data_IF_677681200110
#
_entry.id   IF_677681200110
#
_cell.length_a   1.000
_cell.length_b   1.000
_cell.length_c   1.000
_cell.angle_alpha   90.00
_cell.angle_beta   90.00
_cell.angle_gamma   90.00
#
_symmetry.space_group_name_H-M   'P 1'
#
loop_
_entity.id
_entity.type
_entity.pdbx_description
1 polymer ?
#
# COMPACT_ATOMS: atom_id res chain seq x y z
N UNK A 1 26.89 -13.12 13.58
CA UNK A 1 26.66 -12.95 12.12
C UNK A 1 26.57 -11.84 11.56
N UNK A 2 26.87 -11.34 10.36
CA UNK A 2 26.04 -10.02 9.98
C UNK A 2 25.60 -10.03 9.38
N UNK A 3 24.42 -10.80 9.19
CA UNK A 3 22.36 -11.04 9.09
C UNK A 3 22.03 -9.95 10.33
N UNK A 4 22.59 -10.70 11.80
CA UNK A 4 22.08 -10.44 12.62
C UNK A 4 22.37 -8.95 13.23
N UNK A 5 23.67 -8.48 12.65
CA UNK A 5 24.33 -7.08 12.57
C UNK A 5 23.33 -6.13 12.07
N UNK A 6 23.22 -6.70 10.80
CA UNK A 6 21.75 -6.07 9.80
C UNK A 6 20.93 -5.21 10.67
N UNK A 7 20.16 -6.46 11.37
CA UNK A 7 19.05 -5.94 12.25
C UNK A 7 18.91 -5.37 12.94
N UNK A 8 19.79 -5.32 13.83
CA UNK A 8 20.47 -4.74 15.28
C UNK A 8 20.83 -3.23 14.91
N UNK A 9 21.44 -3.13 13.62
CA UNK A 9 21.86 -1.42 13.49
C UNK A 9 20.72 -0.79 12.99
N UNK A 10 19.89 -1.84 11.99
CA UNK A 10 18.57 -0.75 11.74
C UNK A 10 17.80 -1.14 12.70
N UNK A 11 17.49 -1.42 12.97
CA UNK A 11 16.22 -1.36 14.41
C UNK A 11 16.66 -0.16 15.54
N UNK A 12 17.93 0.37 15.30
CA UNK A 12 18.42 1.30 16.46
C UNK A 12 18.65 2.27 15.78
N UNK A 13 18.23 2.65 14.43
CA UNK A 13 18.60 3.41 13.61
C UNK A 13 17.93 4.93 13.36
N UNK A 14 18.63 6.02 13.89
CA UNK A 14 17.98 7.24 14.06
C UNK A 14 17.37 7.60 12.68
N UNK A 15 16.52 7.30 11.88
CA UNK A 15 15.87 8.17 10.88
C UNK A 15 15.47 9.38 11.18
N UNK A 16 15.89 10.70 10.36
CA UNK A 16 16.11 10.86 9.39
C UNK A 16 17.39 10.74 8.76
N UNK A 17 18.61 10.18 9.86
CA UNK A 17 19.83 10.58 9.36
C UNK A 17 19.89 9.03 8.06
N UNK A 18 21.18 9.74 6.97
CA UNK A 18 21.00 9.08 6.19
C UNK A 18 22.27 8.15 5.87
N UNK A 19 22.27 7.04 5.82
CA UNK A 19 23.05 6.15 5.58
C UNK A 19 23.56 6.28 4.03
N UNK A 20 25.26 6.24 4.18
CA UNK A 20 26.54 6.48 3.82
C UNK A 20 27.50 6.03 3.66
N UNK A 21 27.97 5.22 2.13
CA UNK A 21 28.64 4.28 2.59
C UNK A 21 30.38 5.24 2.20
N UNK A 22 30.81 6.28 1.53
CA UNK A 22 31.21 7.58 1.56
C UNK A 22 30.97 9.04 1.85
N UNK A 23 31.60 9.57 1.77
CA UNK A 23 31.09 11.14 2.52
C UNK A 23 30.82 11.96 0.47
N UNK A 24 29.89 12.57 0.64
CA UNK A 24 29.49 13.13 -0.36
C UNK A 24 29.94 14.13 -0.88
N UNK A 25 31.08 13.92 -2.51
CA UNK A 25 31.34 14.61 -2.89
C UNK A 25 30.96 15.94 -4.12
N UNK A 26 31.48 16.62 -4.40
CA UNK A 26 30.85 17.99 -5.11
C UNK A 26 31.44 17.84 -5.95
N UNK A 27 31.28 17.54 -7.49
CA UNK A 27 31.73 17.43 -8.55
C UNK A 27 31.61 19.24 -9.59
N UNK A 28 32.78 19.11 -10.20
CA UNK A 28 33.07 20.39 -11.10
C UNK A 28 31.58 20.27 -11.89
N UNK A 29 30.99 19.47 -12.35
CA UNK A 29 29.65 19.69 -13.36
C UNK A 29 28.69 20.04 -13.10
N UNK A 30 28.47 20.46 -12.12
CA UNK A 30 27.32 21.45 -11.76
C UNK A 30 25.84 20.53 -11.73
N UNK A 31 26.05 19.19 -11.69
CA UNK A 31 24.99 18.32 -10.95
C UNK A 31 24.31 18.73 -9.38
N UNK A 32 22.66 18.42 -9.43
CA UNK A 32 22.22 18.07 -8.57
C UNK A 32 22.86 16.93 -7.33
N UNK A 33 23.28 17.62 -6.05
CA UNK A 33 23.72 16.66 -4.67
C UNK A 33 22.60 16.88 -4.11
N UNK A 34 22.65 15.26 -4.00
CA UNK A 34 21.38 15.37 -2.73
C UNK A 34 21.90 16.17 -0.84
N UNK A 35 21.31 17.01 -1.27
CA UNK A 35 21.88 17.88 0.29
C UNK A 35 20.15 18.66 1.19
N UNK A 36 20.49 17.82 2.54
CA UNK A 36 19.08 18.26 2.78
C UNK A 36 19.01 19.63 3.46
N UNK A 37 20.08 20.33 3.74
CA UNK A 37 20.58 21.81 4.04
C UNK A 37 20.16 22.73 3.30
N UNK A 38 20.25 22.32 1.82
CA UNK A 38 20.22 23.13 0.66
C UNK A 38 18.89 23.01 0.05
N UNK A 39 18.54 21.48 0.23
CA UNK A 39 17.16 21.49 -0.98
C UNK A 39 16.18 20.69 -0.02
N UNK A 40 14.84 21.87 0.01
CA UNK A 40 13.57 21.62 0.81
C UNK A 40 13.25 20.28 0.75
N UNK A 41 13.13 19.18 -0.31
CA UNK A 41 12.96 18.62 -0.72
C UNK A 41 13.49 17.13 -0.19
N UNK A 42 15.11 17.17 -0.34
CA UNK A 42 15.48 16.51 0.22
C UNK A 42 15.47 15.98 1.86
N UNK A 43 15.30 17.73 2.62
CA UNK A 43 15.03 17.40 3.72
C UNK A 43 13.90 17.15 4.31
N UNK A 44 12.54 16.75 3.35
CA UNK A 44 11.67 15.63 3.16
C UNK A 44 11.63 14.29 3.56
N UNK A 45 12.70 13.85 3.08
CA UNK A 45 13.42 12.57 3.22
C UNK A 45 13.36 11.70 3.98
N UNK A 46 12.49 10.67 4.73
CA UNK A 46 12.36 9.58 5.60
C UNK A 46 13.23 9.01 5.68
N UNK A 47 14.13 8.17 4.94
CA UNK A 47 14.77 7.02 4.93
C UNK A 47 15.88 7.03 3.85
N UNK A 48 16.81 7.71 4.36
CA UNK A 48 17.65 8.13 3.18
C UNK A 48 18.42 6.97 3.01
N UNK A 49 18.92 7.11 1.82
CA UNK A 49 19.94 5.66 1.45
C UNK A 49 20.61 6.19 0.62
N UNK A 50 22.01 6.67 0.59
CA UNK A 50 22.49 7.80 -0.12
C UNK A 50 23.38 6.97 -1.45
N UNK A 51 23.31 7.27 -2.78
CA UNK A 51 24.24 6.60 -3.80
C UNK A 51 25.46 6.74 -3.55
N UNK A 52 26.92 6.44 -3.75
CA UNK A 52 28.28 6.76 -3.58
C UNK A 52 28.71 7.26 -4.47
N UNK A 53 28.01 7.28 -5.62
CA UNK A 53 28.82 7.62 -6.70
C UNK A 53 28.49 8.91 -6.64
N UNK A 54 28.99 9.97 -7.52
CA UNK A 54 28.85 11.42 -8.43
C UNK A 54 27.19 11.11 -9.06
N UNK A 55 26.71 11.76 -9.38
CA UNK A 55 25.96 12.75 -8.64
C UNK A 55 25.44 11.89 -7.28
N UNK A 56 25.77 12.21 -6.10
CA UNK A 56 25.20 11.01 -5.09
C UNK A 56 23.54 11.73 -4.42
N UNK A 57 22.57 10.85 -4.60
CA UNK A 57 21.11 10.89 -4.55
C UNK A 57 20.72 9.98 -3.59
N UNK A 58 19.53 10.23 -3.11
CA UNK A 58 18.66 9.36 -2.44
C UNK A 58 17.79 8.19 -3.55
N UNK A 59 18.16 6.84 -2.93
CA UNK A 59 17.86 5.88 -3.76
C UNK A 59 16.51 5.25 -3.11
N UNK A 60 15.94 5.46 -1.64
CA UNK A 60 15.18 5.39 -1.47
C UNK A 60 14.13 6.50 -1.02
N UNK A 61 13.89 7.32 -1.69
CA UNK A 61 13.24 8.71 -2.24
C UNK A 61 11.48 8.97 -2.13
N UNK A 62 11.19 7.24 -2.38
CA UNK A 62 10.14 6.75 -2.32
C UNK A 62 9.18 6.47 -0.97
N UNK A 63 10.09 6.74 0.04
CA UNK A 63 10.03 5.95 1.23
C UNK A 63 8.57 7.14 1.71
N UNK A 64 7.69 6.74 2.06
CA UNK A 64 6.32 7.31 3.20
C UNK A 64 6.81 7.00 4.31
N UNK A 65 6.28 7.82 5.06
CA UNK A 65 5.81 7.70 6.70
C UNK A 65 5.33 6.08 7.11
N UNK A 66 4.35 5.51 6.60
CA UNK A 66 4.06 4.59 6.82
C UNK A 66 4.57 3.65 6.53
N UNK A 67 5.02 3.53 5.00
CA UNK A 67 6.09 2.71 4.54
C UNK A 67 7.34 2.37 5.65
N UNK A 68 8.02 3.68 5.86
CA UNK A 68 8.66 3.65 7.36
C UNK A 68 8.51 2.49 8.13
N UNK A 69 7.00 3.20 8.70
CA UNK A 69 7.04 2.36 10.08
C UNK A 69 6.65 0.53 10.15
N UNK A 70 6.37 0.81 8.47
CA UNK A 70 6.37 -0.96 8.04
C UNK A 70 7.89 -2.02 8.01
N UNK A 71 8.63 -1.04 7.29
CA UNK A 71 10.15 -1.40 7.27
C UNK A 71 10.61 -1.93 8.86
N UNK A 72 10.40 -0.58 9.71
CA UNK A 72 10.73 -0.87 11.05
C UNK A 72 10.82 -1.42 11.90
N UNK A 73 8.96 -2.21 11.60
CA UNK A 73 8.92 -3.22 12.55
C UNK A 73 9.30 -4.41 11.63
N UNK A 74 9.44 -4.43 10.47
CA UNK A 74 10.48 -5.36 10.01
C UNK A 74 11.45 -5.96 10.53
N UNK A 75 12.13 -4.82 10.62
CA UNK A 75 13.23 -4.97 11.27
C UNK A 75 13.67 -5.22 13.10
N UNK A 76 12.64 -4.88 13.51
CA UNK A 76 12.92 -5.43 15.12
C UNK A 76 11.92 -6.66 14.85
N UNK A 77 11.20 -7.51 14.10
CA UNK A 77 10.48 -8.80 14.02
C UNK A 77 12.28 -9.42 13.34
N UNK A 78 12.14 -9.30 12.50
CA UNK A 78 13.72 -9.84 12.15
C UNK A 78 15.21 -9.80 13.03
N UNK A 79 15.25 -8.82 14.00
CA UNK A 79 16.12 -8.76 14.99
C UNK A 79 15.95 -9.56 15.85
N UNK A 80 14.75 -9.55 16.40
CA UNK A 80 14.43 -11.23 17.32
C UNK A 80 14.48 -12.16 16.86
N UNK A 81 13.62 -12.63 15.86
CA UNK A 81 14.47 -14.07 15.26
C UNK A 81 16.00 -14.41 14.62
N UNK A 82 16.67 -13.28 14.98
CA UNK A 82 18.16 -13.14 14.86
C UNK A 82 18.50 -13.68 16.23
N UNK A 83 18.25 -13.07 17.27
CA UNK A 83 18.23 -13.45 18.76
C UNK A 83 17.88 -14.75 19.27
N UNK A 84 17.07 -15.38 18.27
CA UNK A 84 16.34 -16.54 19.22
C UNK A 84 17.17 -17.80 18.17
N UNK A 85 17.62 -17.43 16.58
CA UNK A 85 18.63 -18.39 15.96
C UNK A 85 19.67 -17.79 16.72
N UNK A 86 20.83 -17.10 17.26
CA UNK A 86 21.93 -17.24 17.63
C UNK A 86 21.68 -17.89 19.31
N UNK A 87 20.56 -17.80 19.82
CA UNK A 87 20.65 -18.40 21.03
C UNK A 87 20.33 -20.56 20.48
N UNK A 88 19.74 -20.43 19.47
CA UNK A 88 19.84 -21.82 19.08
C UNK A 88 18.17 -22.19 19.60
N UNK A 89 17.68 -21.56 19.17
CA UNK A 89 15.67 -21.67 19.38
C UNK A 89 15.30 -21.99 18.14
N UNK A 90 15.74 -20.79 17.24
CA UNK A 90 15.26 -20.71 16.19
C UNK A 90 16.27 -21.43 14.55
N UNK A 91 15.35 -21.71 13.62
CA UNK A 91 16.15 -21.95 12.32
C UNK A 91 15.85 -20.64 11.46
N UNK A 92 16.86 -20.25 10.83
CA UNK A 92 17.08 -19.79 9.39
C UNK A 92 15.58 -19.50 8.74
N UNK A 93 15.17 -21.11 8.94
CA UNK A 93 13.87 -20.70 7.77
C UNK A 93 12.94 -20.07 8.69
N UNK A 94 13.08 -19.63 9.63
CA UNK A 94 12.00 -18.84 9.99
C UNK A 94 12.06 -17.33 9.72
N UNK A 95 13.24 -16.75 9.73
CA UNK A 95 13.71 -15.62 8.59
C UNK A 95 13.10 -15.06 7.65
N UNK A 96 13.06 -16.15 6.98
CA UNK A 96 12.40 -16.60 5.61
C UNK A 96 10.92 -16.26 5.38
N UNK A 97 10.29 -16.69 6.46
CA UNK A 97 8.27 -16.86 6.53
C UNK A 97 7.90 -15.68 5.59
N UNK A 98 6.86 -16.12 4.83
CA UNK A 98 6.35 -15.30 4.16
C UNK A 98 5.69 -14.70 5.10
N UNK A 99 5.34 -12.96 4.80
CA UNK A 99 4.54 -12.08 5.77
C UNK A 99 3.22 -12.30 5.19
N UNK A 100 2.38 -12.69 6.14
CA UNK A 100 1.17 -12.69 5.85
C UNK A 100 0.19 -11.55 5.13
N UNK A 101 0.64 -10.79 4.53
CA UNK A 101 -0.06 -9.35 4.14
C UNK A 101 -1.46 -9.86 4.13
N UNK A 102 -2.07 -10.29 3.70
CA UNK A 102 -3.98 -10.50 3.53
C UNK A 102 -4.56 -10.80 4.66
N UNK A 103 -3.67 -11.09 5.72
CA UNK A 103 -3.91 -11.46 7.23
C UNK A 103 -4.12 -10.26 7.96
N UNK A 104 -2.61 -9.63 7.87
CA UNK A 104 -2.10 -8.61 8.66
C UNK A 104 -3.12 -7.19 8.94
N UNK A 105 -4.21 -6.82 7.60
CA UNK A 105 -5.09 -5.86 8.40
C UNK A 105 -6.30 -6.47 8.17
N UNK A 106 -7.17 -5.43 8.78
CA UNK A 106 -8.50 -5.74 8.87
C UNK A 106 -9.45 -5.19 7.58
N UNK A 107 -8.65 -4.44 6.84
CA UNK A 107 -9.50 -3.94 5.79
C UNK A 107 -8.10 -3.63 4.12
N UNK A 108 -9.06 -3.35 3.54
CA UNK A 108 -7.70 -3.25 2.45
C UNK A 108 -8.13 -2.35 1.02
N UNK A 109 -7.30 -1.37 0.66
CA UNK A 109 -8.05 -1.07 -0.68
C UNK A 109 -7.41 -1.70 -2.12
N UNK A 110 -8.66 -2.15 -2.61
CA UNK A 110 -8.32 -2.62 -4.36
C UNK A 110 -8.33 -1.49 -5.35
N UNK A 111 -7.24 -1.73 -5.87
CA UNK A 111 -7.13 -0.69 -7.29
C UNK A 111 -7.29 -1.82 -8.41
N UNK A 112 -8.08 -1.53 -9.25
CA UNK A 112 -8.34 -2.72 -10.83
C UNK A 112 -8.22 -1.48 -11.58
N UNK A 113 -6.91 -2.26 -12.82
CA UNK A 113 -6.47 -1.67 -13.78
C UNK A 113 -7.35 -2.58 -14.92
N UNK A 114 -7.74 -1.81 -15.68
CA UNK A 114 -8.24 -2.67 -17.26
C UNK A 114 -8.37 -1.68 -18.15
N UNK A 115 -8.09 -2.80 -19.43
CA UNK A 115 -7.98 -1.88 -20.81
C UNK A 115 -8.41 -2.88 -21.63
N UNK A 116 -8.32 -2.54 -22.54
CA UNK A 116 -9.54 -3.35 -24.10
C UNK A 116 -8.50 -4.74 -24.55
N UNK A 117 -7.10 -4.52 -24.40
CA UNK A 117 -6.29 -5.49 -24.88
C UNK A 117 -4.86 -5.43 -23.95
N UNK A 118 -3.87 -6.52 -24.32
CA UNK A 118 -3.04 -6.79 -23.33
C UNK A 118 -1.97 -5.40 -23.58
N UNK A 119 -1.72 -5.35 -24.60
CA UNK A 119 -0.79 -4.29 -25.01
C UNK A 119 -0.91 -2.58 -24.01
N UNK A 120 -2.56 -2.51 -24.34
CA UNK A 120 -3.02 -1.33 -23.59
C UNK A 120 -2.95 -1.50 -22.36
N UNK A 121 -3.49 -2.73 -21.69
CA UNK A 121 -2.47 -3.02 -20.53
C UNK A 121 -1.99 -2.65 -20.06
N UNK A 122 -0.24 -3.59 -20.58
CA UNK A 122 0.62 -2.36 -19.89
C UNK A 122 1.03 -1.53 -20.04
N UNK A 123 0.72 -0.90 -21.04
CA UNK A 123 1.26 0.67 -21.00
C UNK A 123 0.27 1.59 -20.08
N UNK A 124 -1.20 1.31 -20.25
CA UNK A 124 -1.55 1.75 -19.28
C UNK A 124 -1.34 1.58 -17.37
N UNK A 125 -1.09 0.51 -17.01
CA UNK A 125 -0.47 -0.28 -15.83
C UNK A 125 0.58 0.28 -15.19
N UNK A 126 1.25 0.46 -16.75
CA UNK A 126 2.48 1.52 -16.15
C UNK A 126 2.55 2.98 -15.72
N UNK A 127 1.84 3.31 -16.71
CA UNK A 127 1.31 4.74 -16.52
C UNK A 127 0.68 5.29 -14.83
N UNK A 128 -0.26 4.60 -14.36
CA UNK A 128 -1.00 4.36 -13.14
C UNK A 128 -0.03 3.90 -11.66
N UNK A 129 0.66 2.69 -12.39
CA UNK A 129 1.72 2.52 -11.54
C UNK A 129 2.57 3.20 -10.85
N UNK A 130 3.34 3.87 -11.74
CA UNK A 130 4.22 4.90 -11.43
C UNK A 130 3.46 6.37 -10.31
N UNK A 131 2.49 6.10 -10.34
CA UNK A 131 1.27 7.01 -9.83
C UNK A 131 0.75 6.58 -8.29
N UNK A 132 0.97 4.76 -7.84
CA UNK A 132 0.79 4.82 -6.49
C UNK A 132 1.39 5.69 -5.55
N UNK A 133 2.66 6.10 -5.31
CA UNK A 133 3.11 6.45 -4.37
C UNK A 133 2.20 8.28 -4.13
N UNK A 134 1.92 8.85 -5.15
CA UNK A 134 1.13 9.44 -4.91
C UNK A 134 -0.54 9.56 -4.05
N UNK A 135 -0.74 8.18 -4.73
CA UNK A 135 -2.30 7.95 -4.17
C UNK A 135 -2.08 7.70 -2.60
N UNK A 136 -0.79 6.71 -2.34
CA UNK A 136 -0.41 6.74 -0.64
C UNK A 136 -0.72 7.63 -0.12
N UNK A 137 0.41 8.47 -0.80
CA UNK A 137 0.69 9.82 -0.18
C UNK A 137 -0.50 10.66 0.35
N UNK A 138 -1.57 11.31 -0.64
CA UNK A 138 -2.42 11.55 -0.79
C UNK A 138 -3.72 11.12 0.27
N UNK A 139 -3.86 9.98 0.73
CA UNK A 139 -4.42 9.00 1.72
C UNK A 139 -3.77 9.33 2.79
N UNK A 140 -2.58 9.16 3.18
CA UNK A 140 -1.70 9.84 4.12
C UNK A 140 -2.27 11.07 4.54
N UNK A 141 -2.10 11.96 3.83
CA UNK A 141 -2.67 13.50 3.71
C UNK A 141 -4.29 14.17 3.82
N UNK A 142 -4.92 13.14 3.48
CA UNK A 142 -6.35 14.11 3.53
C UNK A 142 -6.55 12.71 4.85
N UNK A 143 -5.93 11.78 5.48
CA UNK A 143 -6.46 11.56 6.74
C UNK A 143 -5.97 11.89 7.97
N UNK A 144 -5.10 13.13 7.81
CA UNK A 144 -4.09 14.02 8.79
C UNK A 144 -3.24 12.78 9.24
N UNK A 145 -2.72 11.69 8.38
CA UNK A 145 -2.04 10.64 8.94
C UNK A 145 -2.53 9.90 9.82
N UNK A 146 -4.11 9.65 10.41
CA UNK A 146 -5.07 8.56 11.16
C UNK A 146 -5.31 7.38 10.44
N UNK A 147 -4.86 7.26 9.14
CA UNK A 147 -4.67 6.29 8.34
C UNK A 147 -3.34 5.95 7.67
N UNK A 148 -2.80 4.66 7.60
CA UNK A 148 -1.42 4.32 7.40
C UNK A 148 -1.80 3.02 6.56
N UNK A 149 -1.39 3.85 4.89
CA UNK A 149 -1.27 2.61 3.65
C UNK A 149 -0.31 1.85 3.73
N UNK A 150 -0.20 0.63 3.52
CA UNK A 150 0.92 -0.59 2.91
C UNK A 150 0.30 -1.08 1.87
N UNK A 151 1.16 -0.61 1.16
CA UNK A 151 1.49 -1.22 -0.30
C UNK A 151 1.94 -2.83 -0.77
N UNK A 152 1.27 -3.40 -1.15
CA UNK A 152 1.36 -4.49 -1.76
C UNK A 152 2.57 -4.51 -2.97
N UNK A 153 3.23 -4.41 -3.16
CA UNK A 153 4.45 -4.81 -4.18
C UNK A 153 3.80 -5.76 -5.15
N UNK A 154 3.26 -7.02 -5.21
CA UNK A 154 2.90 -7.74 -6.13
C UNK A 154 1.25 -6.99 -6.97
N UNK A 155 0.87 -7.90 -8.09
CA UNK A 155 -0.06 -7.71 -8.96
C UNK A 155 -0.76 -8.79 -9.14
N UNK A 156 -2.01 -9.17 -8.83
CA UNK A 156 -2.91 -9.69 -9.23
C UNK A 156 -3.74 -9.78 -10.45
N UNK A 157 -4.28 -10.82 -10.69
CA UNK A 157 -5.31 -10.96 -12.43
C UNK A 157 -6.62 -11.91 -11.54
N UNK A 158 -7.68 -10.64 -11.62
CA UNK A 158 -9.17 -10.92 -11.56
C UNK A 158 -9.68 -11.79 -12.88
N UNK A 159 -9.61 -12.90 -12.38
CA UNK A 159 -10.34 -14.30 -13.47
C UNK A 159 -11.89 -13.71 -14.18
N UNK A 160 -12.58 -13.27 -12.67
CA UNK A 160 -13.82 -12.49 -12.94
C UNK A 160 -14.23 -11.52 -14.39
N UNK A 161 -13.23 -11.05 -14.30
CA UNK A 161 -13.49 -10.00 -15.79
C UNK A 161 -12.96 -10.45 -16.54
N UNK A 162 -13.81 -9.86 -18.15
CA UNK A 162 -13.45 -10.63 -19.23
C UNK A 162 -12.60 -9.62 -20.35
N UNK A 163 -11.88 -8.73 -19.64
CA UNK A 163 -11.27 -7.92 -20.29
C UNK A 163 -9.54 -8.03 -19.09
N UNK A 164 -8.64 -7.60 -19.87
CA UNK A 164 -7.03 -7.67 -19.28
C UNK A 164 -7.30 -6.57 -18.41
N UNK A 165 -6.28 -7.68 -16.95
CA UNK A 165 -6.73 -6.64 -15.99
C UNK A 165 -5.56 -6.65 -15.22
N UNK A 166 -5.19 -5.61 -14.37
CA UNK A 166 -4.31 -5.98 -13.01
C UNK A 166 -4.94 -5.29 -11.62
N UNK A 167 -4.75 -6.16 -10.59
CA UNK A 167 -5.40 -5.90 -9.37
C UNK A 167 -4.27 -5.56 -8.07
N UNK A 168 -4.28 -4.82 -7.67
CA UNK A 168 -3.06 -4.31 -6.69
C UNK A 168 -3.76 -3.87 -5.33
N UNK A 169 -2.97 -4.36 -4.45
CA UNK A 169 -3.68 -4.11 -2.82
C UNK A 169 -2.90 -2.74 -2.17
N UNK A 170 -3.82 -2.68 -1.40
CA UNK A 170 -2.95 -1.44 0.36
C UNK A 170 -3.47 -1.90 1.52
N UNK A 171 -3.23 -2.29 2.11
CA UNK A 171 -3.07 -2.42 3.89
C UNK A 171 -3.77 -1.84 4.48
N UNK A 172 -4.75 -1.39 4.88
CA UNK A 172 -5.08 -0.03 5.83
C UNK A 172 -5.12 -0.38 7.32
N UNK A 173 -4.50 0.85 8.05
CA UNK A 173 -4.18 0.26 9.48
C UNK A 173 -4.62 1.69 9.91
N UNK A 174 -5.45 1.35 11.03
CA UNK A 174 -5.69 3.29 11.91
C UNK A 174 -4.34 3.31 12.86
N UNK A 175 -4.41 4.39 13.06
CA UNK A 175 -3.32 4.93 14.28
C UNK A 175 -4.03 4.96 15.19
N UNK A 176 -4.29 4.01 16.38
CA UNK A 176 -5.15 4.16 17.35
C UNK A 176 -5.02 5.97 17.97
N UNK A 177 -5.88 6.32 17.88
CA UNK A 177 -6.80 7.04 19.07
C UNK A 177 -7.60 7.20 19.90
N UNK A 178 -7.87 6.71 20.61
CA UNK A 178 -9.01 6.24 21.61
C UNK A 178 -10.11 5.51 20.94
N UNK A 179 -10.73 4.74 21.43
CA UNK A 179 -12.22 4.03 20.84
C UNK A 179 -12.24 3.53 19.72
N UNK A 180 -12.08 1.82 19.95
CA UNK A 180 -12.42 1.21 18.73
C UNK A 180 -13.73 1.33 18.35
N UNK A 181 -14.36 1.54 16.98
CA UNK A 181 -15.25 0.98 15.84
C UNK A 181 -14.79 0.37 14.81
N UNK A 182 -15.36 -0.44 14.93
CA UNK A 182 -14.62 -2.05 13.91
C UNK A 182 -15.20 -1.14 12.72
N UNK A 183 -14.44 -1.45 11.97
CA UNK A 183 -15.26 -1.45 10.68
C UNK A 183 -15.64 0.36 9.93
N UNK A 184 -15.27 0.90 10.57
CA UNK A 184 -15.63 2.85 10.06
C UNK A 184 -15.25 2.72 8.52
N UNK A 185 -15.96 2.76 7.75
CA UNK A 185 -15.09 3.04 6.40
C UNK A 185 -14.76 4.42 6.51
N UNK A 186 -13.27 4.97 6.62
CA UNK A 186 -12.52 6.26 6.14
C UNK A 186 -13.29 6.45 4.17
N UNK A 187 -14.45 7.55 4.35
CA UNK A 187 -14.66 7.90 3.08
C UNK A 187 -13.20 8.86 2.02
N UNK A 188 -12.36 7.90 1.71
CA UNK A 188 -11.64 8.23 0.32
C UNK A 188 -12.00 8.43 -1.12
N UNK A 189 -13.48 9.00 -1.17
CA UNK A 189 -14.08 8.99 -2.38
C UNK A 189 -13.75 10.35 -2.91
N UNK A 190 -13.16 11.66 -2.01
CA UNK A 190 -12.82 12.61 -2.27
C UNK A 190 -11.22 12.30 -3.21
N UNK A 191 -10.34 11.81 -2.59
CA UNK A 191 -8.90 11.51 -2.89
C UNK A 191 -9.19 10.34 -4.07
N UNK A 192 -9.89 9.67 -4.09
CA UNK A 192 -10.08 8.74 -5.40
C UNK A 192 -10.61 9.40 -6.43
N UNK A 193 -11.50 10.83 -6.13
CA UNK A 193 -12.07 10.73 -7.29
C UNK A 193 -10.70 12.21 -7.96
N UNK A 194 -10.26 12.86 -6.96
CA UNK A 194 -9.00 13.52 -7.56
C UNK A 194 -7.66 13.38 -8.15
N UNK A 195 -7.86 11.63 -7.51
CA UNK A 195 -6.45 10.84 -7.72
C UNK A 195 -6.96 10.68 -9.47
N UNK A 196 -8.03 10.12 -9.75
CA UNK A 196 -8.52 9.91 -10.82
C UNK A 196 -8.18 10.97 -11.94
N UNK A 197 -8.86 12.04 -11.57
CA UNK A 197 -8.72 13.32 -12.54
C UNK A 197 -7.39 13.46 -12.73
N UNK A 198 -6.03 13.41 -11.89
CA UNK A 198 -4.87 13.61 -11.67
C UNK A 198 -4.32 12.57 -13.24
N UNK A 199 -4.73 11.18 -12.94
CA UNK A 199 -4.31 9.96 -14.12
C UNK A 199 -5.06 10.29 -15.73
N UNK A 200 -6.20 10.54 -15.30
CA UNK A 200 -7.15 11.53 -16.69
C UNK A 200 -6.12 12.15 -17.59
N UNK A 201 -5.51 13.21 -16.96
CA UNK A 201 -4.30 14.68 -17.56
C UNK A 201 -3.49 13.54 -18.57
N UNK A 202 -3.06 12.39 -18.83
CA UNK A 202 -2.59 11.76 -19.54
C UNK A 202 -2.46 11.77 -21.02
N UNK A 203 -2.14 11.53 -22.04
CA UNK A 203 -2.39 11.32 -23.70
C UNK A 203 -3.67 10.84 -23.73
N UNK A 204 -3.97 11.47 -24.54
CA UNK A 204 -5.82 10.84 -25.70
C UNK A 204 -6.02 10.03 -24.88
N UNK A 205 -7.21 9.83 -24.11
CA UNK A 205 -8.16 8.94 -23.50
C UNK A 205 -8.25 8.18 -24.58
N UNK A 206 -8.41 6.71 -24.43
CA UNK A 206 -8.36 5.52 -24.96
C UNK A 206 -9.49 4.55 -24.63
N UNK A 207 -10.41 4.41 -25.34
CA UNK A 207 -11.80 3.71 -24.99
C UNK A 207 -11.22 2.41 -24.11
N UNK A 208 -12.12 1.99 -23.63
CA UNK A 208 -11.40 0.44 -22.81
C UNK A 208 -10.60 0.66 -21.76
N UNK A 209 -10.12 2.00 -21.48
CA UNK A 209 -8.87 2.06 -20.11
C UNK A 209 -9.99 2.44 -19.05
N UNK A 210 -9.96 1.89 -18.01
CA UNK A 210 -10.25 2.35 -16.94
C UNK A 210 -9.69 1.99 -15.60
N UNK A 211 -9.92 2.72 -14.30
CA UNK A 211 -9.49 2.81 -13.04
C UNK A 211 -10.55 2.32 -11.96
N UNK A 212 -10.64 1.41 -11.29
CA UNK A 212 -11.49 1.08 -10.11
C UNK A 212 -10.76 1.04 -9.05
N UNK A 213 -11.82 1.40 -7.72
CA UNK A 213 -11.29 1.63 -6.29
C UNK A 213 -12.15 0.69 -5.90
N UNK A 214 -11.74 0.05 -4.48
CA UNK A 214 -12.92 -0.89 -4.08
C UNK A 214 -12.16 -0.95 -2.62
N UNK A 215 -13.24 -0.39 -1.62
CA UNK A 215 -12.73 -0.68 -0.28
C UNK A 215 -13.20 -2.10 0.11
N UNK A 216 -12.22 -2.66 0.86
CA UNK A 216 -12.86 -4.65 0.33
C UNK A 216 -12.65 -5.00 2.03
N UNK A 217 -13.00 -4.96 3.00
CA UNK A 217 -12.92 -5.75 4.44
C UNK A 217 -11.73 -7.07 4.20
N UNK A 218 -11.29 -7.38 5.43
CA UNK A 218 -10.80 -9.10 4.81
C UNK A 218 -11.25 -10.00 4.56
N UNK A 219 -12.78 -10.59 5.81
CA UNK A 219 -13.49 -11.28 5.43
C UNK A 219 -14.05 -11.15 3.83
N UNK A 220 -14.01 -10.50 3.04
CA UNK A 220 -14.50 -10.19 1.33
C UNK A 220 -13.46 -10.20 0.43
N UNK A 221 -12.33 -10.55 0.85
CA UNK A 221 -11.14 -10.58 0.10
C UNK A 221 -11.38 -11.18 -1.32
N UNK A 222 -10.87 -11.24 -2.39
CA UNK A 222 -11.37 -12.15 -3.26
C UNK A 222 -10.71 -13.24 -3.02
N UNK A 223 -10.93 -14.15 -3.36
CA UNK A 223 -10.00 -15.67 -3.46
C UNK A 223 -9.07 -15.87 -4.14
N UNK A 224 -8.69 -14.94 -5.46
CA UNK A 224 -7.71 -15.09 -6.45
C UNK A 224 -6.52 -14.54 -5.44
N UNK A 225 -6.28 -14.02 -4.68
CA UNK A 225 -5.10 -13.44 -3.88
C UNK A 225 -4.72 -14.85 -3.04
N UNK A 226 -5.90 -15.59 -2.83
CA UNK A 226 -4.88 -16.89 -2.14
C UNK A 226 -5.11 -18.14 -3.13
N UNK A 227 -4.08 -18.21 -3.52
CA UNK A 227 -3.58 -19.36 -4.56
C UNK A 227 -3.48 -20.63 -4.06
N UNK A 228 -3.12 -20.96 -2.44
CA UNK A 228 -2.73 -22.38 -2.15
C UNK A 228 -4.16 -22.62 -1.25
N UNK A 229 -5.29 -21.66 -1.22
CA UNK A 229 -6.18 -21.56 -0.42
C UNK A 229 -6.25 -20.66 0.85
N UNK A 230 -7.25 -20.29 1.14
CA UNK A 230 -7.41 -19.40 2.54
C UNK A 230 -6.90 -20.17 3.74
N UNK A 231 -6.49 -20.42 4.30
CA UNK A 231 -5.70 -21.20 5.73
C UNK A 231 -5.56 -20.53 7.28
N UNK A 232 -7.16 -20.08 7.62
CA UNK A 232 -6.75 -19.36 8.89
C UNK A 232 -6.10 -19.77 9.68
N UNK A 233 -5.02 -18.99 10.32
CA UNK A 233 -3.98 -19.76 11.05
C UNK A 233 -4.87 -19.21 12.32
N UNK A 234 -5.33 -20.02 13.17
CA UNK A 234 -5.86 -19.82 14.47
C UNK A 234 -4.60 -19.51 15.42
N UNK A 235 -4.68 -18.49 15.59
CA UNK A 235 -3.40 -18.34 17.38
C UNK A 235 -3.64 -19.91 17.85
N UNK A 236 -2.83 -21.05 18.19
CA UNK A 236 -2.59 -21.49 19.13
C UNK A 236 -2.71 -20.92 20.31
N UNK A 237 -3.81 -21.32 21.00
CA UNK A 237 -4.16 -20.92 22.40
C UNK A 237 -2.97 -21.99 23.48
N UNK A 238 -1.91 -21.90 23.14
CA UNK A 238 -1.11 -22.89 24.17
C UNK A 238 0.13 -22.07 24.37
N UNK A 239 -0.14 -20.84 25.39
CA UNK A 239 0.87 -21.04 26.73
C UNK A 239 0.12 -21.06 27.88
N UNK A 240 1.06 -22.24 28.65
CA UNK A 240 1.00 -22.84 29.80
C UNK A 240 0.59 -22.22 30.71
N UNK A 241 -0.36 -22.07 31.78
CA UNK A 241 -0.24 -21.89 33.09
C UNK A 241 0.79 -22.82 33.69
N UNK A 242 1.55 -22.63 34.16
CA UNK A 242 2.56 -22.85 35.36
C UNK A 242 2.79 -21.97 36.58
N UNK A 243 1.92 -22.35 37.78
CA UNK A 243 2.30 -21.87 38.68
C UNK A 243 3.99 -21.43 39.51
N UNK A 244 4.30 -20.13 40.13
CA UNK A 244 5.53 -19.73 40.86
C UNK A 244 5.11 -18.84 41.49
N UNK A 245 5.15 -19.48 43.03
CA UNK A 245 4.43 -18.86 44.08
C UNK A 245 5.66 -17.25 44.31
N UNK A 246 5.32 -16.44 44.94
CA UNK A 246 5.77 -15.81 45.65
C UNK A 246 6.34 -15.68 47.54
N UNK A 247 7.35 -15.57 47.74
CA UNK A 247 8.34 -15.39 48.61
C UNK A 247 8.04 -14.02 49.76
N UNK A 248 7.31 -14.61 50.69
CA UNK A 248 7.19 -13.60 52.18
C UNK A 248 9.01 -13.61 52.49
N UNK A 249 9.32 -12.89 53.50
CA UNK A 249 9.21 -11.76 54.47
C UNK A 249 10.50 -11.26 54.92
N UNK A 250 10.34 -9.74 54.84
CA UNK A 250 10.87 -9.24 56.06
C UNK A 250 10.61 -7.92 56.21
N UNK A 251 9.92 -7.25 57.05
CA UNK A 251 9.64 -5.66 57.49
C UNK A 251 10.39 -4.53 57.38
N UNK A 252 10.14 -3.67 57.52
CA UNK A 252 9.84 -2.54 58.44
C UNK A 252 8.93 -1.75 58.38
N UNK A 253 7.38 -1.05 58.95
CA UNK A 253 6.95 -0.46 59.65
C UNK A 253 6.54 1.24 58.75
N UNK A 254 5.96 2.37 58.72
CA UNK A 254 4.47 2.14 59.71
C UNK A 254 3.39 3.39 58.76
N UNK A 255 2.42 3.53 58.96
CA UNK A 255 1.39 3.62 59.89
C UNK A 255 0.04 3.71 59.19
N UNK A 256 -0.89 3.39 59.87
CA UNK A 256 -2.29 3.68 60.21
C UNK A 256 -3.18 4.68 58.93
N UNK A 257 -4.53 4.38 59.11
CA UNK A 257 -5.52 4.16 59.26
C UNK A 257 -6.83 3.78 58.37
N UNK A 258 -8.27 3.11 58.99
CA UNK A 258 -9.23 3.01 58.52
C UNK A 258 -10.10 2.69 58.03
N UNK A 259 -10.36 1.60 58.12
CA UNK A 259 -12.10 1.55 57.59
C UNK A 259 -12.76 0.88 56.77
N UNK A 260 -12.93 -0.79 56.84
CA UNK A 260 -14.21 -1.58 57.02
C UNK A 260 -15.17 -1.17 55.85
N UNK A 261 -15.72 -1.73 55.08
CA UNK A 261 -17.10 -2.10 55.65
C UNK A 261 -17.22 -3.69 53.81
N UNK A 262 -17.81 -4.56 54.37
CA UNK A 262 -18.40 -6.02 54.17
C UNK A 262 -19.88 -5.58 52.95
N UNK A 263 -19.53 -6.98 52.00
CA UNK A 263 -20.36 -8.07 51.77
C UNK A 263 -21.84 -7.12 51.06
N UNK A 264 -22.13 -7.64 50.02
CA UNK A 264 -23.21 -8.55 50.05
C UNK A 264 -23.12 -9.34 47.88
N UNK A 265 -22.97 -10.44 47.64
CA UNK A 265 -23.62 -10.66 46.62
C UNK A 265 -25.22 -11.11 46.43
N UNK A 266 -25.49 -10.76 45.22
CA UNK A 266 -26.60 -12.09 45.04
C UNK A 266 -26.61 -11.92 43.25
N UNK A 267 -26.87 -13.08 42.76
CA UNK A 267 -27.17 -14.09 42.02
C UNK A 267 -28.48 -13.86 41.30
N UNK A 268 -29.48 -13.60 40.55
CA UNK A 268 -30.08 -14.69 39.71
C UNK A 268 -30.45 -14.73 37.91
N UNK A 269 -30.71 -15.81 38.11
CA UNK A 269 -31.25 -16.25 36.40
C UNK A 269 -31.62 -15.57 35.58
N UNK A 270 -31.28 -15.50 34.53
CA UNK A 270 -31.93 -16.26 33.00
C UNK A 270 -33.42 -15.55 32.63
N UNK A 271 -33.74 -14.83 31.62
CA UNK A 271 -34.96 -15.16 30.16
C UNK A 271 -34.46 -15.36 28.87
N UNK A 272 -34.87 -16.19 28.00
CA UNK A 272 -34.36 -16.20 26.60
C UNK A 272 -35.99 -15.55 26.30
N UNK A 273 -35.77 -14.56 25.39
CA UNK A 273 -36.97 -14.25 24.32
C UNK A 273 -36.38 -13.71 23.12
N UNK A 274 -36.58 -15.03 22.33
CA UNK A 274 -36.95 -15.01 20.27
C UNK A 274 -37.59 -13.68 20.26
N UNK A 275 -37.62 -12.57 19.39
CA UNK A 275 -38.14 -13.18 18.14
C UNK A 275 -37.87 -13.19 16.63
N UNK A 276 -38.02 -13.70 15.87
CA UNK A 276 -38.90 -14.01 14.23
C UNK A 276 -38.55 -12.90 13.51
N UNK A 277 -38.85 -13.33 12.23
CA UNK A 277 -38.39 -12.86 10.69
C UNK A 277 -39.28 -12.28 10.50
N UNK A 278 -39.16 -10.95 10.00
CA UNK A 278 -40.04 -10.59 8.63
C UNK A 278 -39.21 -10.33 7.22
N UNK A 279 -39.62 -10.46 6.34
CA UNK A 279 -39.43 -10.28 5.11
C UNK A 279 -40.08 -9.41 4.00
N UNK A 280 -39.15 -8.64 3.35
CA UNK A 280 -39.78 -7.59 1.88
C UNK A 280 -38.92 -6.27 2.02
N UNK A 281 -38.14 -6.74 0.55
CA UNK A 281 -38.12 -6.01 -0.61
C UNK A 281 -38.65 -4.72 -0.86
N UNK A 282 -37.43 -4.24 -2.20
CA UNK A 282 -37.59 -3.71 -2.85
C UNK A 282 -36.57 -2.97 -4.01
N UNK A 283 -36.26 -4.33 -4.82
CA UNK A 283 -34.87 -3.46 -5.82
C UNK A 283 -35.90 -2.59 -6.68
N UNK A 284 -35.23 -1.25 -7.40
CA UNK A 284 -35.44 -0.42 -7.93
C UNK A 284 -34.87 -0.11 -8.93
N UNK A 285 -34.48 -1.26 -10.58
CA UNK A 285 -34.09 -1.04 -11.88
C UNK A 285 -34.41 0.53 -12.19
N UNK A 286 -33.50 1.27 -13.01
CA UNK A 286 -34.14 2.26 -13.66
C UNK A 286 -33.80 1.83 -15.06
N UNK A 287 -34.30 2.07 -16.14
CA UNK A 287 -34.09 1.47 -17.42
C UNK A 287 -33.36 2.14 -18.65
N UNK A 288 -32.75 1.48 -19.35
CA UNK A 288 -31.75 1.83 -20.58
C UNK A 288 -33.18 2.39 -21.62
N UNK A 289 -32.46 3.67 -22.23
CA UNK A 289 -32.93 4.00 -23.58
C UNK A 289 -32.59 3.23 -24.48
N UNK A 290 -32.63 2.49 -25.70
CA UNK A 290 -32.36 1.85 -26.76
C UNK A 290 -32.22 3.19 -27.69
N UNK A 291 -31.20 3.14 -28.76
CA UNK A 291 -30.92 3.85 -29.66
C UNK A 291 -32.01 4.12 -31.04
N UNK A 292 -32.19 5.58 -31.37
CA UNK A 292 -32.75 5.21 -32.53
C UNK A 292 -32.39 5.31 -33.78
N UNK A 293 -32.33 4.78 -35.11
CA UNK A 293 -31.68 4.34 -36.14
C UNK A 293 -31.96 5.64 -37.22
N UNK A 294 -31.18 6.22 -37.64
CA UNK A 294 -31.38 6.90 -38.81
C UNK A 294 -30.82 6.28 -40.29
N UNK A 295 -31.72 5.93 -41.12
CA UNK A 295 -32.00 5.03 -42.30
C UNK A 295 -30.94 5.42 -43.61
N UNK A 296 -30.19 5.02 -44.41
CA UNK A 296 -29.80 4.80 -45.74
C UNK A 296 -30.28 5.75 -46.45
N UNK A 297 -29.67 7.25 -46.99
CA UNK A 297 -30.24 7.45 -48.14
C UNK A 297 -28.98 7.48 -49.38
N UNK A 298 -28.69 7.02 -50.35
CA UNK A 298 -27.92 6.68 -51.70
C UNK A 298 -27.32 8.55 -51.95
N UNK A 299 -26.29 8.56 -52.55
CA UNK A 299 -26.14 9.21 -53.58
C UNK A 299 -24.28 9.08 -54.15
N UNK A 300 -23.75 8.44 -54.64
CA UNK A 300 -22.39 8.85 -55.63
C UNK A 300 -22.69 9.04 -56.94
N UNK A 301 -22.03 10.22 -58.06
CA UNK A 301 -21.30 9.28 -58.11
C UNK A 301 -20.02 10.55 -58.83
N UNK A 302 -18.92 10.13 -58.80
CA UNK A 302 -17.86 10.23 -60.04
C UNK A 302 -16.56 11.41 -60.00
N UNK A 303 -15.46 11.06 -60.42
CA UNK A 303 -14.25 11.25 -61.25
C UNK A 303 -13.97 12.75 -60.42
N UNK A 304 -12.13 12.34 -60.65
CA UNK A 304 -11.26 11.53 -61.25
C UNK A 304 -9.74 11.83 -61.08
N UNK A 305 -9.20 11.07 -60.88
CA UNK A 305 -7.75 11.03 -61.39
C UNK A 305 -6.50 12.45 -61.28
N UNK A 306 -5.43 12.32 -61.06
CA UNK A 306 -4.36 11.44 -61.00
C UNK A 306 -3.10 11.70 -60.73
N UNK A 307 -2.29 10.98 -60.13
CA UNK A 307 -0.40 11.33 -60.26
C UNK A 307 0.08 12.69 -60.31
N UNK A 308 1.06 12.41 -59.90
CA UNK A 308 2.69 13.29 -60.31
C UNK A 308 3.77 12.92 -59.29
N UNK A 309 4.96 12.35 -59.54
CA UNK A 309 6.02 12.04 -58.87
C UNK A 309 7.28 12.74 -59.62
N UNK A 310 7.55 13.74 -58.65
CA UNK A 310 9.40 14.54 -59.73
C UNK A 310 10.15 15.14 -58.29
N UNK A 311 11.16 15.10 -57.36
CA UNK A 311 12.41 14.39 -58.08
C UNK A 311 13.30 15.42 -58.12
N UNK A 312 14.34 15.74 -56.96
CA UNK A 312 15.36 16.37 -57.23
C UNK A 312 15.12 17.42 -56.37
N UNK A 313 16.84 17.93 -55.62
CA UNK A 313 17.79 17.80 -55.35
C UNK A 313 18.77 18.22 -54.70
N UNK A 314 19.79 17.34 -54.29
CA UNK A 314 20.99 18.02 -53.37
C UNK A 314 21.48 18.77 -53.61
N UNK A 315 22.36 19.82 -52.47
CA UNK A 315 23.29 20.48 -52.59
C UNK A 315 24.32 20.45 -51.19
N UNK A 316 25.11 19.80 -50.84
CA UNK A 316 26.64 19.75 -50.03
C UNK A 316 27.24 21.18 -50.36
N UNK A 317 27.57 21.49 -49.21
CA UNK A 317 28.62 22.25 -48.82
C UNK A 317 29.25 22.13 -47.38
N UNK A 318 30.29 21.68 -48.19
CA UNK A 318 31.56 21.51 -46.76
C UNK A 318 32.45 23.33 -46.59
N UNK A 319 32.93 23.58 -45.22
CA UNK A 319 33.65 24.38 -45.14
C UNK A 319 34.66 24.14 -44.33
N UNK A 320 35.96 24.46 -44.45
CA UNK A 320 37.39 24.57 -42.93
C UNK A 320 37.46 24.96 -42.96
N UNK A 321 38.15 25.19 -42.21
CA UNK A 321 39.01 26.10 -40.88
C UNK A 321 38.62 27.31 -40.90
N UNK A 322 39.38 28.06 -39.24
CA UNK A 322 40.02 27.32 -38.21
C UNK A 322 40.06 27.52 -37.39
#
# INVERSE_FOLDING_TARGET
MLVSRFFRVYTQWRWPNPVMMCPIEMGELGFSVWDPRKNPKDRSHRMPIITPAYHCMNSSYKVSLGTLQVMTEQFQCGNRICEEIELGKAEWSALFEHYPFFEAYENYLQVDIVAADADDLLTWKGWVESRFRQLTLKIEQDTNGLLQCHPYPNKYIDPSKPCPNSAFFWGLSRKEVGTSKECQQFDFQGTVKNFRRGIDNYRVRREGRDIYFSYVCRRHLPSFVFPDGYKWHRPSRHFNEQSGKPCEDVKMCQSCSSERQLKRKKEHEIKEVRPDKSVKQAFISSEVPQPVSPGMTTEDPTNNSEVMSSGGHLVSEKGESE
#
